data_IF_525444419765
#
_entry.id   IF_525444419765
#
_cell.length_a   1.000
_cell.length_b   1.000
_cell.length_c   1.000
_cell.angle_alpha   90.00
_cell.angle_beta   90.00
_cell.angle_gamma   90.00
#
_symmetry.space_group_name_H-M   'P 1'
#
loop_
_entity.id
_entity.type
_entity.pdbx_description
1 polymer ?
#
# COMPACT_ATOMS: atom_id res chain seq x y z
N UNK A 1 -2.40 17.03 -11.44
CA UNK A 1 -2.53 16.00 -10.93
C UNK A 1 -1.43 15.07 -10.20
N UNK A 2 -1.40 14.83 -9.26
CA UNK A 2 -0.13 14.31 -8.33
C UNK A 2 -0.39 13.07 -7.95
N UNK A 3 0.96 11.75 -8.62
CA UNK A 3 1.13 10.68 -8.29
C UNK A 3 0.43 9.93 -7.06
N UNK A 4 -0.45 9.30 -7.65
CA UNK A 4 -1.20 8.77 -6.08
C UNK A 4 -0.15 7.61 -5.57
N UNK A 5 1.12 6.65 -6.33
CA UNK A 5 1.55 6.22 -6.07
C UNK A 5 2.59 6.91 -4.87
N UNK A 6 3.29 8.00 -5.30
CA UNK A 6 4.13 8.88 -4.83
C UNK A 6 3.55 9.77 -3.30
N UNK A 7 2.23 9.76 -3.44
CA UNK A 7 1.75 10.78 -2.76
C UNK A 7 1.76 9.61 -1.16
N UNK A 8 1.00 8.51 -1.53
CA UNK A 8 0.93 7.14 -0.42
C UNK A 8 2.11 7.04 0.03
N UNK A 9 3.30 6.59 -0.66
CA UNK A 9 4.33 6.56 -0.23
C UNK A 9 5.22 7.15 0.88
N UNK A 10 5.00 8.58 0.16
CA UNK A 10 5.55 10.14 1.28
C UNK A 10 4.62 10.53 2.43
N UNK A 11 3.31 9.63 2.36
CA UNK A 11 2.83 9.68 3.89
C UNK A 11 3.09 8.77 4.75
N UNK A 12 3.40 7.09 4.12
CA UNK A 12 3.67 6.19 5.14
C UNK A 12 4.78 6.52 5.40
N UNK A 13 6.10 6.88 4.73
CA UNK A 13 7.17 7.38 5.22
C UNK A 13 7.48 8.36 6.44
N UNK A 14 6.31 9.57 6.10
CA UNK A 14 6.35 10.22 6.91
C UNK A 14 5.36 10.03 8.41
N UNK A 15 4.76 9.22 8.23
CA UNK A 15 3.71 8.47 9.58
C UNK A 15 5.16 8.10 9.79
N UNK A 16 5.60 6.93 9.88
CA UNK A 16 6.66 6.22 10.02
C UNK A 16 7.75 6.93 10.93
N UNK A 17 7.69 7.72 10.18
CA UNK A 17 8.96 8.56 11.17
C UNK A 17 8.56 9.64 12.18
N UNK A 18 7.23 10.54 12.35
CA UNK A 18 6.77 11.87 12.84
C UNK A 18 5.61 11.32 13.98
N UNK A 19 5.43 9.23 14.41
CA UNK A 19 5.35 8.32 14.89
C UNK A 19 5.84 7.79 15.71
N UNK A 20 6.93 7.77 15.30
CA UNK A 20 8.21 6.89 16.23
C UNK A 20 8.00 5.25 16.19
N UNK A 21 6.83 4.97 15.04
CA UNK A 21 7.01 3.70 14.88
C UNK A 21 8.00 2.83 14.03
N UNK A 22 7.80 1.60 14.39
CA UNK A 22 9.04 0.76 13.43
C UNK A 22 7.98 0.80 11.83
N UNK A 23 7.09 -0.06 11.67
CA UNK A 23 6.36 0.29 10.74
C UNK A 23 4.70 1.16 10.67
N UNK A 24 4.53 1.74 9.30
CA UNK A 24 3.35 2.23 9.29
C UNK A 24 2.77 1.47 7.71
N UNK A 25 1.44 1.50 7.94
CA UNK A 25 0.61 1.60 6.85
C UNK A 25 -0.29 2.14 6.89
N UNK A 26 -0.17 2.77 5.54
CA UNK A 26 -1.28 3.73 4.59
C UNK A 26 -2.20 3.18 3.73
N UNK A 27 -3.37 3.39 3.73
CA UNK A 27 -4.00 3.07 2.65
C UNK A 27 -4.58 4.42 2.39
N UNK A 28 -4.31 5.33 0.97
CA UNK A 28 -4.38 6.48 0.07
C UNK A 28 -5.64 6.46 0.17
N UNK A 29 -6.18 7.49 -0.76
CA UNK A 29 -7.68 7.98 -1.22
C UNK A 29 -8.42 7.08 -2.15
N UNK A 30 -9.72 6.87 -2.15
CA UNK A 30 -10.88 5.99 -3.06
C UNK A 30 -10.66 6.75 -4.07
N UNK A 31 -9.86 6.76 -5.37
CA UNK A 31 -10.53 8.02 -6.50
C UNK A 31 -11.15 6.79 -7.88
N UNK A 32 -12.69 6.87 -8.14
CA UNK A 32 -13.33 6.23 -8.55
C UNK A 32 -13.50 4.81 -7.89
N UNK A 33 -12.67 4.15 -8.55
CA UNK A 33 -12.09 2.41 -8.60
C UNK A 33 -11.05 2.30 -7.96
N UNK A 34 -9.88 3.08 -7.85
CA UNK A 34 -8.45 3.21 -7.92
C UNK A 34 -8.09 3.54 -6.17
N UNK A 35 -7.40 2.56 -5.56
CA UNK A 35 -7.02 3.25 -4.35
C UNK A 35 -5.17 2.46 -4.03
N UNK A 36 -4.15 3.24 -3.50
CA UNK A 36 -3.44 3.08 -3.06
C UNK A 36 -2.90 2.04 -1.90
N UNK A 37 -2.26 2.09 -1.64
CA UNK A 37 -1.37 0.89 -0.06
C UNK A 37 -0.33 1.13 -0.21
N UNK A 38 -0.06 1.60 0.82
CA UNK A 38 1.60 1.91 1.13
C UNK A 38 1.99 1.18 2.71
N UNK A 39 3.39 0.46 2.84
CA UNK A 39 3.79 -0.25 3.98
C UNK A 39 5.32 1.05 3.88
N UNK A 40 5.76 1.30 5.19
CA UNK A 40 6.98 1.76 5.49
C UNK A 40 7.32 1.03 6.60
N UNK A 41 8.77 0.74 6.60
CA UNK A 41 9.22 -0.76 7.22
C UNK A 41 11.12 0.68 7.85
N UNK A 42 11.88 -0.56 8.71
CA UNK A 42 13.40 0.12 8.48
C UNK A 42 13.91 -0.59 7.28
N UNK A 43 13.26 -1.10 6.73
CA UNK A 43 14.16 -1.92 5.57
C UNK A 43 13.96 -0.89 4.58
N UNK A 44 13.08 -0.62 3.92
CA UNK A 44 12.38 -0.23 2.73
C UNK A 44 10.75 0.45 3.34
N UNK A 45 10.37 0.60 1.78
CA UNK A 45 9.01 1.43 1.62
C UNK A 45 8.42 0.07 0.36
N UNK A 46 7.08 -0.06 0.51
CA UNK A 46 6.68 -0.36 -0.32
C UNK A 46 5.39 -0.02 -0.92
N UNK A 47 4.63 0.23 -1.82
CA UNK A 47 3.26 0.65 -2.40
C UNK A 47 2.93 0.11 -3.73
N UNK A 48 1.53 0.18 -3.69
CA UNK A 48 1.26 -0.68 -4.94
C UNK A 48 -0.44 -0.15 -5.05
N UNK A 49 -0.40 0.69 -6.31
CA UNK A 49 -2.24 1.18 -6.95
C UNK A 49 -2.76 0.07 -7.26
N UNK A 50 -3.81 -0.08 -6.93
CA UNK A 50 -4.99 -1.25 -7.29
C UNK A 50 -6.11 -0.90 -8.01
N UNK A 51 -6.99 -1.21 -8.86
CA UNK A 51 -7.80 -0.95 -9.70
C UNK A 51 -9.08 -2.38 -9.22
N UNK A 52 -10.25 -2.08 -8.54
CA UNK A 52 -11.05 -3.05 -8.65
C UNK A 52 -11.72 -3.68 -10.07
N UNK A 53 -11.64 -4.98 -9.87
CA UNK A 53 -11.75 -5.94 -11.58
C UNK A 53 -13.52 -5.63 -11.97
N UNK A 54 -14.15 -5.11 -10.56
CA UNK A 54 -15.69 -5.01 -11.42
C UNK A 54 -16.26 -3.51 -10.08
N UNK A 55 -17.84 -3.14 -10.26
CA UNK A 55 -18.13 -2.29 -9.66
C UNK A 55 -18.28 -3.60 -8.02
N UNK A 56 -17.82 -2.84 -6.61
CA UNK A 56 -18.19 -3.41 -5.09
C UNK A 56 -18.80 -2.55 -4.45
N UNK A 57 -19.20 -3.42 -3.84
CA UNK A 57 -20.46 -2.45 -2.68
C UNK A 57 -19.42 -1.87 -1.46
N UNK A 58 -19.64 -0.52 -0.81
CA UNK A 58 -19.07 0.09 -0.14
C UNK A 58 -18.18 -0.96 0.95
N UNK A 59 -19.39 -1.67 0.94
CA UNK A 59 -18.87 -2.96 2.66
C UNK A 59 -17.57 -3.76 1.85
N UNK A 60 -17.96 -4.15 0.59
CA UNK A 60 -16.87 -4.76 -0.17
C UNK A 60 -15.35 -4.42 -0.56
N UNK A 61 -15.65 -3.08 -0.67
CA UNK A 61 -14.12 -2.52 -1.04
C UNK A 61 -13.43 -2.46 0.22
N UNK A 62 -14.15 -1.54 1.32
CA UNK A 62 -13.66 -1.90 2.41
C UNK A 62 -12.90 -3.05 2.67
N UNK A 63 -13.56 -4.15 2.67
CA UNK A 63 -12.76 -5.49 3.24
C UNK A 63 -11.86 -5.51 2.28
N UNK A 64 -11.77 -5.30 1.04
CA UNK A 64 -10.55 -5.96 0.20
C UNK A 64 -9.63 -5.24 0.09
N UNK A 65 -9.75 -3.62 0.51
CA UNK A 65 -8.54 -2.36 1.13
C UNK A 65 -7.73 -3.12 2.24
N UNK A 66 -8.43 -3.34 2.92
CA UNK A 66 -7.75 -4.21 4.46
C UNK A 66 -7.67 -5.45 4.12
N UNK A 67 -8.20 -5.92 2.99
CA UNK A 67 -7.32 -7.41 2.86
C UNK A 67 -6.06 -7.34 2.51
N UNK A 68 -5.97 -6.43 1.83
CA UNK A 68 -4.31 -6.21 0.59
C UNK A 68 -3.68 -5.25 1.58
N UNK A 69 -4.26 -4.36 2.82
CA UNK A 69 -3.29 -3.81 3.91
C UNK A 69 -2.93 -4.63 4.69
N UNK A 70 -3.77 -5.82 5.20
CA UNK A 70 -3.38 -6.75 6.05
C UNK A 70 -2.42 -7.67 5.56
N UNK A 71 -2.59 -8.38 4.13
CA UNK A 71 -1.56 -9.00 3.77
C UNK A 71 -0.24 -8.60 3.42
N UNK A 72 -0.26 -7.13 2.93
CA UNK A 72 1.47 -6.54 3.18
C UNK A 72 1.75 -6.58 4.10
N UNK A 73 1.16 -6.10 5.27
CA UNK A 73 1.89 -6.19 6.80
C UNK A 73 2.46 -8.19 7.47
N UNK A 74 1.14 -8.75 6.53
CA UNK A 74 1.63 -10.47 7.23
C UNK A 74 2.56 -10.43 6.35
N UNK A 75 2.66 -10.57 5.14
CA UNK A 75 3.85 -10.49 3.95
C UNK A 75 5.24 -9.62 4.52
N UNK A 76 5.06 -8.97 5.01
CA UNK A 76 6.87 -8.36 5.31
C UNK A 76 7.45 -9.00 6.71
N UNK A 77 6.22 -9.14 7.18
CA UNK A 77 6.69 -9.62 8.76
C UNK A 77 6.82 -11.67 8.60
N UNK A 78 6.60 -12.15 7.34
CA UNK A 78 6.54 -13.55 6.98
C UNK A 78 8.06 -13.65 6.34
N UNK A 79 8.69 -12.55 5.82
CA UNK A 79 9.74 -12.88 4.43
C UNK A 79 8.82 -13.23 3.19
N UNK A 80 7.65 -13.05 3.07
CA UNK A 80 7.27 -13.47 1.75
C UNK A 80 7.47 -12.32 0.51
N UNK A 81 7.49 -12.70 -0.24
CA UNK A 81 7.31 -11.14 -1.54
C UNK A 81 6.31 -10.66 -1.27
N UNK A 82 6.22 -9.49 -1.36
CA UNK A 82 5.53 -8.52 -0.98
C UNK A 82 4.15 -8.50 -1.93
N UNK A 83 4.51 -8.38 -3.16
CA UNK A 83 3.58 -7.82 -4.01
C UNK A 83 2.47 -9.21 -4.48
N UNK A 84 1.32 -9.30 -3.99
CA UNK A 84 0.47 -10.57 -4.58
C UNK A 84 -0.64 -10.39 -5.56
N UNK A 85 -1.43 -10.96 -6.32
CA UNK A 85 -2.27 -11.18 -7.06
C UNK A 85 -3.21 -11.57 -6.04
N UNK A 86 -4.40 -10.40 -6.76
CA UNK A 86 -5.95 -10.77 -5.95
C UNK A 86 -6.72 -10.87 -6.90
N UNK A 87 -7.74 -11.94 -7.20
CA UNK A 87 -8.43 -12.12 -8.01
C UNK A 87 -9.56 -10.83 -8.08
N UNK A 88 -9.73 -10.52 -7.22
CA UNK A 88 -10.83 -9.30 -7.42
C UNK A 88 -10.06 -8.10 -7.92
N UNK A 89 -8.67 -7.61 -7.69
CA UNK A 89 -8.24 -6.17 -8.30
C UNK A 89 -7.35 -6.44 -9.33
N UNK A 90 -6.70 -5.80 -9.76
CA UNK A 90 -5.81 -5.12 -10.87
C UNK A 90 -4.87 -4.34 -10.27
N UNK A 91 -3.73 -4.70 -10.38
CA UNK A 91 -2.52 -3.65 -10.03
C UNK A 91 -1.95 -3.12 -11.32
N UNK A 92 -2.11 -1.58 -11.18
CA UNK A 92 -1.60 -0.91 -12.06
C UNK A 92 -0.45 -0.60 -12.05
N UNK A 93 0.46 -0.15 -10.77
CA UNK A 93 1.55 0.42 -10.76
C UNK A 93 1.98 -0.22 -9.36
N UNK A 94 3.52 -0.36 -8.89
CA UNK A 94 4.03 -0.82 -8.07
C UNK A 94 5.32 -0.23 -7.92
N UNK A 95 5.93 -0.06 -6.42
CA UNK A 95 7.47 0.14 -6.18
C UNK A 95 7.68 -0.24 -4.76
N UNK A 96 9.21 -0.43 -5.07
CA UNK A 96 9.89 -0.73 -3.55
C UNK A 96 11.15 0.28 -3.66
N UNK A 97 11.01 0.99 -2.80
CA UNK A 97 11.98 2.08 -1.90
C UNK A 97 12.99 0.93 -1.36
N UNK A 98 14.29 1.09 -1.27
CA UNK A 98 14.92 0.24 -0.69
C UNK A 98 15.36 1.09 0.78
N UNK A 99 15.72 0.95 1.94
CA UNK A 99 16.49 1.71 2.63
C UNK A 99 17.25 3.29 2.41
N UNK A 100 18.30 2.11 1.50
CA UNK A 100 19.66 2.74 0.99
C UNK A 100 19.77 3.95 0.22
N UNK A 101 18.16 4.12 -0.14
CA UNK A 101 17.79 5.40 -1.45
C UNK A 101 16.99 6.46 -0.60
N UNK A 102 16.53 6.21 0.93
CA UNK A 102 15.51 7.15 1.58
C UNK A 102 16.80 7.93 2.61
N UNK A 103 17.48 7.88 2.99
CA UNK A 103 18.51 8.74 3.75
C UNK A 103 18.83 8.39 5.31
#
# INVERSE_FOLDING_TARGET
EGDLLAETLALAGATKDKCATDIAIVSGRLIENTFAVSLATPEGEWGQVLTFNRRFSRQDQVTLITTVCSDMLRRYLSAKPMFADYSSLKREKEMHVPRSVLG
#
